data_IF_101177597892
#
_entry.id   IF_101177597892
#
_cell.length_a   1.000
_cell.length_b   1.000
_cell.length_c   1.000
_cell.angle_alpha   90.00
_cell.angle_beta   90.00
_cell.angle_gamma   90.00
#
_symmetry.space_group_name_H-M   'P 1'
#
loop_
_entity.id
_entity.type
_entity.pdbx_description
1 polymer ?
#
# COMPACT_ATOMS: atom_id res chain seq x y z
N UNK A 1 -0.93 -8.89 5.62
CA UNK A 1 0.51 -8.24 5.32
C UNK A 1 0.71 -7.66 7.30
N UNK A 2 2.23 -8.09 7.79
CA UNK A 2 1.88 -7.86 9.14
C UNK A 2 3.05 -6.30 8.89
N UNK A 3 2.87 -5.82 9.90
CA UNK A 3 3.92 -4.24 10.16
C UNK A 3 5.16 -4.61 9.45
N UNK A 4 6.29 -5.70 9.64
CA UNK A 4 7.36 -5.60 9.64
C UNK A 4 7.99 -5.62 8.23
N UNK A 5 6.71 -6.49 7.03
CA UNK A 5 6.92 -6.33 6.19
C UNK A 5 6.47 -5.07 4.99
N UNK A 6 5.32 -4.67 5.70
CA UNK A 6 5.20 -3.11 4.95
C UNK A 6 5.96 -1.89 5.38
N UNK A 7 6.85 -2.23 6.19
CA UNK A 7 8.02 -1.64 6.79
C UNK A 7 9.47 -1.47 5.28
N UNK A 8 9.29 -2.80 5.06
CA UNK A 8 10.60 -3.89 4.42
C UNK A 8 10.09 -2.87 3.31
N UNK A 9 9.15 -3.29 2.51
CA UNK A 9 7.96 -2.85 1.35
C UNK A 9 8.23 -1.59 1.11
N UNK A 10 7.77 -0.87 1.87
CA UNK A 10 7.51 0.43 2.10
C UNK A 10 9.16 1.38 2.10
N UNK A 11 10.27 0.70 2.84
CA UNK A 11 11.37 0.92 2.52
C UNK A 11 11.75 1.11 0.98
N UNK A 12 11.68 -0.26 0.66
CA UNK A 12 12.32 -0.29 -0.97
C UNK A 12 11.56 0.07 -1.94
N UNK A 13 10.31 0.67 -1.85
CA UNK A 13 9.78 1.61 -2.91
C UNK A 13 9.85 2.83 -3.05
N UNK A 14 9.72 3.36 -1.33
CA UNK A 14 10.06 5.04 -1.36
C UNK A 14 11.64 5.12 -1.03
N UNK A 15 12.26 4.72 -2.24
CA UNK A 15 13.96 5.29 -1.73
C UNK A 15 14.26 6.30 -1.41
N UNK A 16 13.45 7.57 -2.25
CA UNK A 16 13.75 9.05 -2.12
C UNK A 16 12.88 9.52 -1.86
N UNK A 17 11.85 9.30 -1.37
CA UNK A 17 10.54 10.12 -0.32
C UNK A 17 10.37 9.17 0.69
N UNK A 18 9.51 9.57 1.49
CA UNK A 18 9.21 9.34 2.65
C UNK A 18 7.86 8.74 2.55
N UNK A 19 6.81 8.18 3.04
CA UNK A 19 5.39 7.45 3.57
C UNK A 19 4.51 8.91 3.88
N UNK A 20 5.37 9.98 4.35
CA UNK A 20 4.43 11.25 4.68
C UNK A 20 4.60 12.39 3.75
N UNK A 21 5.69 12.24 2.94
CA UNK A 21 6.10 13.41 1.59
C UNK A 21 4.15 13.32 1.07
N UNK A 22 4.54 14.95 0.59
CA UNK A 22 2.66 15.10 -0.11
C UNK A 22 2.70 14.50 -1.47
N UNK A 23 4.50 14.12 -1.87
CA UNK A 23 4.20 13.41 -3.76
C UNK A 23 3.69 11.88 -3.44
N UNK A 24 3.60 11.53 -2.18
CA UNK A 24 3.62 9.81 -2.37
C UNK A 24 2.10 9.63 -2.56
N UNK A 25 1.38 9.01 -3.81
CA UNK A 25 0.17 8.62 -4.14
C UNK A 25 -0.61 7.70 -3.21
N UNK A 26 -1.61 7.52 -3.09
CA UNK A 26 -2.68 6.80 -2.19
C UNK A 26 -2.82 6.78 -0.62
N UNK A 27 -2.23 7.41 -0.41
CA UNK A 27 -2.03 7.70 1.22
C UNK A 27 -2.81 8.58 2.04
N UNK A 28 -2.68 8.68 2.82
CA UNK A 28 -2.60 9.81 4.20
C UNK A 28 -1.75 10.02 5.50
N UNK A 29 -1.67 10.85 5.95
CA UNK A 29 -0.66 11.47 6.46
C UNK A 29 -1.62 11.79 7.64
N UNK A 30 -1.35 10.84 9.06
CA UNK A 30 -2.04 11.13 10.43
C UNK A 30 -0.95 11.85 11.47
N UNK A 31 -1.23 12.84 11.90
CA UNK A 31 -0.08 13.43 12.25
C UNK A 31 -1.33 13.81 14.31
N UNK A 32 0.17 13.22 15.13
CA UNK A 32 -0.46 13.32 16.40
C UNK A 32 0.10 14.34 16.92
N UNK A 33 -0.07 15.21 18.18
CA UNK A 33 0.89 16.08 19.01
C UNK A 33 0.44 15.71 20.57
N UNK A 34 1.30 15.88 21.16
CA UNK A 34 0.80 15.53 22.51
C UNK A 34 1.63 17.05 23.64
N UNK A 35 1.25 17.84 24.43
CA UNK A 35 2.25 18.82 25.02
C UNK A 35 1.57 18.50 26.75
N UNK A 36 2.78 18.41 27.98
CA UNK A 36 2.48 18.57 29.02
C UNK A 36 1.80 17.39 29.87
N UNK A 37 1.67 16.43 29.06
CA UNK A 37 0.63 15.15 29.65
C UNK A 37 -0.78 15.12 29.40
N UNK A 38 -1.41 15.83 28.99
CA UNK A 38 -2.76 16.14 29.07
C UNK A 38 -3.17 16.90 27.72
N UNK A 39 -2.56 17.69 27.03
CA UNK A 39 -3.37 17.96 25.52
C UNK A 39 -2.78 17.18 24.51
N UNK A 40 -3.74 16.80 23.77
CA UNK A 40 -3.77 15.65 22.69
C UNK A 40 -4.48 15.95 21.70
N UNK A 41 -3.54 16.05 20.21
CA UNK A 41 -3.79 16.65 19.16
C UNK A 41 -4.17 15.64 17.95
N UNK A 42 -4.76 15.53 16.78
CA UNK A 42 -4.84 14.64 15.99
C UNK A 42 -5.14 15.65 14.40
N UNK A 43 -4.45 15.57 13.62
CA UNK A 43 -4.48 15.51 12.58
C UNK A 43 -4.41 14.24 11.00
N UNK A 44 -5.04 14.86 10.22
CA UNK A 44 -5.14 13.59 8.99
C UNK A 44 -5.32 14.61 8.22
N UNK A 45 -4.23 14.03 6.70
CA UNK A 45 -4.21 15.01 5.63
C UNK A 45 -4.27 14.02 4.40
N UNK A 46 -4.78 13.95 3.40
CA UNK A 46 -5.23 12.67 2.49
C UNK A 46 -4.89 13.36 1.02
N UNK A 47 -4.43 14.85 0.98
CA UNK A 47 -4.51 16.08 0.15
C UNK A 47 -3.26 16.44 -0.03
N UNK A 48 -2.20 16.48 -1.21
CA UNK A 48 -1.64 17.28 -1.71
C UNK A 48 -0.97 18.60 -1.02
N UNK A 49 -0.87 18.75 -0.16
CA UNK A 49 -1.01 20.39 0.72
C UNK A 49 -0.39 21.07 1.26
N UNK A 50 0.35 22.37 1.50
CA UNK A 50 1.37 22.60 2.95
C UNK A 50 0.03 22.82 4.18
N UNK A 51 -1.45 22.68 3.96
CA UNK A 51 -1.77 22.83 4.83
C UNK A 51 -1.80 21.59 6.00
N UNK A 52 -1.24 22.22 7.31
CA UNK A 52 -2.13 20.85 8.47
C UNK A 52 -3.33 20.46 8.62
N UNK A 53 -3.54 19.44 8.10
CA UNK A 53 -4.71 18.13 7.40
C UNK A 53 -6.05 19.05 8.29
N UNK A 54 -7.11 18.00 8.04
CA UNK A 54 -8.46 18.18 8.85
C UNK A 54 -8.10 18.39 10.41
N UNK A 55 -8.79 18.42 11.42
CA UNK A 55 -8.40 18.03 13.16
C UNK A 55 -9.39 16.94 12.83
N UNK A 56 -8.67 15.65 13.57
CA UNK A 56 -9.98 14.35 13.21
C UNK A 56 -11.07 14.17 14.67
N UNK A 57 -11.07 15.47 15.29
CA UNK A 57 -12.06 15.47 15.92
C UNK A 57 -11.39 15.99 17.66
N UNK A 58 -11.91 16.54 18.41
CA UNK A 58 -11.66 16.66 19.67
C UNK A 58 -11.23 14.82 20.67
N UNK A 59 -10.49 15.11 21.42
CA UNK A 59 -9.90 14.47 22.05
C UNK A 59 -10.77 13.90 23.69
N UNK A 60 -11.33 12.85 23.96
CA UNK A 60 -12.00 12.49 25.22
C UNK A 60 -11.52 11.91 26.32
N UNK A 61 -10.47 10.93 25.70
CA UNK A 61 -9.39 10.38 26.94
C UNK A 61 -7.97 10.74 26.28
N UNK A 62 -7.38 11.57 26.84
CA UNK A 62 -6.49 12.29 27.15
C UNK A 62 -5.43 11.62 27.94
N UNK A 63 -5.33 10.74 28.41
CA UNK A 63 -4.24 10.15 29.40
C UNK A 63 -3.83 8.52 28.98
N UNK A 64 -2.71 7.99 29.69
CA UNK A 64 -1.82 6.99 29.39
C UNK A 64 -2.94 5.67 29.36
N UNK A 65 -2.85 4.57 28.45
CA UNK A 65 -3.89 4.12 28.11
C UNK A 65 -5.82 4.15 27.66
N UNK A 66 -5.57 5.09 27.62
CA UNK A 66 -6.97 5.70 27.21
C UNK A 66 -6.65 5.84 25.65
N UNK A 67 -8.24 5.08 24.81
CA UNK A 67 -8.19 4.81 23.78
C UNK A 67 -9.25 5.76 22.99
N UNK A 68 -9.02 6.69 22.15
CA UNK A 68 -9.58 7.62 21.57
C UNK A 68 -9.83 7.14 20.23
N UNK A 69 -11.42 7.43 19.74
CA UNK A 69 -11.76 6.41 18.33
C UNK A 69 -11.95 7.78 17.74
N UNK A 70 -11.68 7.85 16.39
CA UNK A 70 -11.87 8.73 15.56
C UNK A 70 -12.29 8.20 13.94
N UNK A 71 -13.16 8.52 12.96
CA UNK A 71 -13.66 8.32 11.76
C UNK A 71 -13.13 9.63 10.92
N UNK A 72 -12.28 9.10 9.78
CA UNK A 72 -12.14 10.13 8.72
C UNK A 72 -12.55 9.43 7.37
N UNK A 73 -13.17 10.25 6.50
CA UNK A 73 -13.62 9.65 4.93
C UNK A 73 -13.04 9.15 3.96
N UNK A 74 -11.89 9.59 4.44
CA UNK A 74 -11.04 8.90 3.31
C UNK A 74 -9.51 7.71 4.33
N UNK A 75 -9.64 7.61 5.51
CA UNK A 75 -9.33 6.76 6.40
C UNK A 75 -10.14 5.86 6.74
N UNK A 76 -11.28 5.95 6.96
CA UNK A 76 -11.87 5.17 7.54
C UNK A 76 -11.79 5.31 8.98
N UNK A 77 -12.73 4.40 9.94
CA UNK A 77 -12.24 4.54 11.07
C UNK A 77 -10.98 4.41 11.66
N UNK A 78 -10.51 4.84 12.91
CA UNK A 78 -9.44 4.77 13.50
C UNK A 78 -9.22 4.85 14.86
N UNK A 79 -8.48 4.99 15.88
CA UNK A 79 -8.14 4.44 16.94
C UNK A 79 -6.83 5.20 17.62
N UNK A 80 -6.53 6.31 18.21
CA UNK A 80 -5.08 6.18 18.86
C UNK A 80 -5.18 5.90 20.56
N UNK A 81 -3.85 5.28 21.18
CA UNK A 81 -3.59 5.00 22.22
C UNK A 81 -2.50 5.68 23.02
N UNK A 82 -1.54 6.17 23.97
CA UNK A 82 -0.68 6.24 24.64
C UNK A 82 -0.51 5.12 25.27
N UNK A 83 0.34 4.36 24.79
CA UNK A 83 0.87 3.85 26.16
C UNK A 83 1.71 3.92 27.82
N UNK A 84 2.02 5.18 27.51
CA UNK A 84 3.42 5.58 28.28
C UNK A 84 3.21 7.18 28.60
N UNK A 85 3.35 7.73 29.65
CA UNK A 85 3.80 9.31 29.68
C UNK A 85 4.68 9.62 30.85
N UNK A 86 5.30 10.54 31.18
CA UNK A 86 6.15 11.40 31.82
C UNK A 86 7.78 10.66 31.90
N UNK A 87 8.64 10.55 32.53
CA UNK A 87 9.86 10.65 32.60
C UNK A 87 10.95 11.37 31.99
N UNK A 88 12.00 11.03 30.86
CA UNK A 88 13.08 11.69 30.21
C UNK A 88 12.27 12.66 28.86
N UNK A 89 10.90 12.44 28.65
CA UNK A 89 10.18 13.19 27.79
C UNK A 89 8.89 13.54 28.53
N UNK A 90 8.47 15.15 28.89
CA UNK A 90 7.50 15.88 29.08
C UNK A 90 6.32 15.82 28.28
N UNK A 91 5.48 14.14 28.69
CA UNK A 91 4.13 14.29 27.46
C UNK A 91 3.71 13.31 27.69
N UNK A 92 2.65 12.91 26.92
CA UNK A 92 2.26 11.38 26.70
C UNK A 92 2.95 10.98 25.31
N UNK A 93 3.60 9.86 25.16
CA UNK A 93 4.45 9.32 24.45
C UNK A 93 3.86 7.64 24.35
N UNK A 94 4.53 7.35 23.11
CA UNK A 94 4.78 5.84 22.24
C UNK A 94 2.97 5.43 21.96
N UNK A 95 2.84 6.21 21.00
CA UNK A 95 1.84 6.53 20.77
C UNK A 95 1.58 4.85 19.90
N UNK A 96 0.25 4.23 19.91
CA UNK A 96 -0.75 2.92 19.12
C UNK A 96 -1.70 3.38 18.58
N UNK A 97 -1.31 3.70 17.18
CA UNK A 97 -2.44 3.73 15.98
C UNK A 97 -3.17 2.29 15.91
N UNK A 98 -4.10 2.46 15.67
CA UNK A 98 -5.23 1.04 14.87
C UNK A 98 -6.29 1.02 14.78
N UNK A 99 -5.85 0.88 12.60
CA UNK A 99 -6.88 1.10 11.44
C UNK A 99 -8.03 -0.02 11.66
N UNK A 100 -9.37 0.24 11.45
CA UNK A 100 -10.42 -0.53 11.15
C UNK A 100 -10.42 -1.36 9.70
N UNK A 101 -9.81 0.06 8.56
CA UNK A 101 -9.22 -1.17 7.29
C UNK A 101 -8.69 -1.83 7.00
N UNK A 102 -7.31 -1.78 8.39
CA UNK A 102 -6.08 -2.23 8.05
C UNK A 102 -5.96 -3.38 8.94
N UNK A 103 -5.79 -4.90 8.61
CA UNK A 103 -5.81 -5.85 9.26
C UNK A 103 -6.68 -5.99 10.87
N UNK A 104 -7.73 -5.38 10.80
CA UNK A 104 -8.74 -5.74 11.96
C UNK A 104 -8.08 -4.71 13.05
N UNK A 105 -8.34 -3.61 12.98
CA UNK A 105 -7.35 -3.52 14.87
C UNK A 105 -5.97 -3.50 15.30
N UNK A 106 -5.75 -4.36 14.43
CA UNK A 106 -4.68 -4.65 14.56
C UNK A 106 -3.07 -3.15 15.48
N UNK A 107 -2.88 -3.46 16.06
CA UNK A 107 -2.33 -2.38 17.03
C UNK A 107 -0.62 -2.03 16.33
N UNK A 108 -0.20 -0.76 15.65
CA UNK A 108 0.70 -0.35 15.28
C UNK A 108 1.36 0.56 16.15
N UNK A 109 2.64 0.47 16.97
CA UNK A 109 3.16 1.00 17.93
C UNK A 109 4.06 2.06 17.00
N UNK A 110 4.40 3.10 17.34
CA UNK A 110 4.92 3.93 16.20
C UNK A 110 6.35 4.49 16.43
N UNK A 111 6.48 3.99 17.72
CA UNK A 111 8.26 4.38 18.19
C UNK A 111 9.13 2.82 17.41
N UNK A 112 8.41 1.56 17.59
CA UNK A 112 8.95 0.05 17.18
C UNK A 112 9.17 0.70 15.53
N UNK A 113 7.63 1.33 14.79
CA UNK A 113 8.09 1.59 13.56
C UNK A 113 8.86 2.52 13.11
N UNK A 114 9.56 3.57 13.96
CA UNK A 114 10.66 4.37 13.65
C UNK A 114 11.86 3.37 14.10
N UNK A 115 11.74 2.95 14.93
CA UNK A 115 12.91 2.02 15.50
C UNK A 115 13.48 1.43 14.49
N UNK A 116 12.67 0.36 13.73
CA UNK A 116 12.73 -0.52 12.49
C UNK A 116 13.04 0.09 11.20
N UNK A 117 13.12 1.40 11.68
CA UNK A 117 13.03 2.19 9.78
C UNK A 117 14.31 2.83 9.87
N UNK A 118 15.00 2.99 11.33
CA UNK A 118 16.42 3.24 11.40
C UNK A 118 17.05 4.62 10.67
N UNK A 119 18.42 5.06 10.67
CA UNK A 119 18.51 6.29 10.61
C UNK A 119 18.66 6.92 9.06
N UNK A 120 17.82 6.26 8.21
CA UNK A 120 17.85 6.69 6.60
C UNK A 120 16.97 7.57 6.48
N UNK A 121 17.04 8.28 5.39
CA UNK A 121 16.81 9.62 4.94
C UNK A 121 15.61 9.71 4.19
N UNK A 122 15.13 8.30 3.99
CA UNK A 122 14.08 8.33 3.04
C UNK A 122 13.52 6.77 3.06
N UNK A 123 12.27 6.27 2.62
CA UNK A 123 11.20 5.12 3.15
C UNK A 123 11.14 5.15 4.10
N UNK A 124 10.87 6.29 5.29
CA UNK A 124 10.23 6.70 6.19
C UNK A 124 8.75 6.30 6.29
N UNK A 125 8.23 5.26 7.12
CA UNK A 125 6.87 5.52 6.85
C UNK A 125 6.31 6.60 8.15
N UNK A 126 7.18 6.76 9.21
CA UNK A 126 6.86 7.31 10.55
C UNK A 126 7.85 8.13 10.83
N UNK A 127 7.98 9.36 11.17
CA UNK A 127 8.90 10.11 11.63
C UNK A 127 7.97 10.60 13.22
N UNK A 128 9.19 10.79 13.90
CA UNK A 128 9.11 11.01 15.62
C UNK A 128 10.00 12.97 15.40
N UNK A 129 9.67 13.91 16.02
CA UNK A 129 9.76 14.92 16.35
C UNK A 129 9.66 15.62 17.79
N UNK A 130 10.37 16.43 18.30
CA UNK A 130 10.32 16.87 19.84
C UNK A 130 10.61 18.43 19.39
N UNK A 131 9.38 19.69 19.86
CA UNK A 131 9.98 21.12 19.78
C UNK A 131 10.46 21.52 21.13
N UNK A 132 10.97 22.42 21.19
CA UNK A 132 10.87 23.36 22.52
C UNK A 132 9.71 23.11 23.42
N UNK A 133 10.16 22.83 24.58
CA UNK A 133 8.62 23.13 25.78
C UNK A 133 7.88 22.03 25.53
N UNK A 134 8.53 20.87 25.65
CA UNK A 134 7.83 19.19 25.85
C UNK A 134 6.91 19.23 25.04
N UNK A 135 7.09 19.75 23.88
CA UNK A 135 5.64 18.66 22.96
C UNK A 135 6.35 18.00 22.10
N UNK A 136 5.45 16.42 21.93
CA UNK A 136 6.00 16.04 21.28
C UNK A 136 5.16 15.59 20.13
N UNK A 137 5.34 15.48 18.87
CA UNK A 137 4.76 15.02 17.56
C UNK A 137 5.29 13.93 17.02
N UNK A 138 3.86 13.15 16.66
CA UNK A 138 4.08 11.88 15.54
C UNK A 138 3.61 12.35 14.17
N UNK A 139 4.14 12.07 12.79
CA UNK A 139 3.51 11.43 11.68
C UNK A 139 3.89 10.56 11.05
N UNK A 140 2.78 10.01 10.54
CA UNK A 140 2.73 8.73 10.07
C UNK A 140 1.81 8.36 8.53
N UNK A 141 2.52 8.36 7.40
CA UNK A 141 1.81 7.57 6.53
C UNK A 141 0.85 6.33 7.05
N UNK A 142 0.02 6.19 6.45
CA UNK A 142 -1.14 5.44 6.49
C UNK A 142 -1.79 5.45 4.94
N UNK A 143 -2.45 3.87 4.94
CA UNK A 143 -3.21 3.80 3.31
C UNK A 143 -4.32 4.05 4.14
N UNK A 144 -5.11 4.80 2.58
CA UNK A 144 -6.37 5.29 2.49
C UNK A 144 -7.46 3.87 2.58
N UNK A 145 -8.92 4.44 3.04
CA UNK A 145 -9.56 2.51 3.57
C UNK A 145 -10.29 2.57 2.14
N UNK A 146 -10.06 1.22 2.29
CA UNK A 146 -10.50 0.15 1.11
C UNK A 146 -9.39 0.43 0.03
N UNK A 147 -8.30 1.10 0.04
CA UNK A 147 -7.48 0.65 -0.71
C UNK A 147 -6.40 -0.71 -0.86
N UNK A 148 -6.41 -0.67 -2.77
CA UNK A 148 -5.83 -1.92 -3.20
C UNK A 148 -4.64 -1.83 -2.63
N UNK A 149 -4.11 -0.34 -2.67
CA UNK A 149 -2.41 -0.12 -2.47
C UNK A 149 -2.37 0.82 -1.50
N UNK A 150 -1.10 0.51 -0.67
CA UNK A 150 -0.39 1.64 0.01
C UNK A 150 0.69 2.10 -0.16
N UNK A 151 1.30 3.80 -0.17
CA UNK A 151 2.00 4.27 -0.49
C UNK A 151 2.53 4.17 -1.95
N UNK A 152 1.42 3.82 -2.82
CA UNK A 152 1.99 3.20 -4.23
C UNK A 152 1.84 1.65 -4.17
N UNK A 153 2.13 1.01 -3.62
CA UNK A 153 2.28 -0.08 -3.61
C UNK A 153 0.96 -1.11 -3.37
N UNK A 154 0.65 -2.46 -3.94
CA UNK A 154 -0.29 -3.10 -3.62
C UNK A 154 -0.47 -4.17 -2.30
N UNK A 155 -1.36 -4.03 -1.62
CA UNK A 155 -1.88 -4.49 -0.34
C UNK A 155 -2.07 -5.76 -0.44
N UNK A 156 -1.25 -6.56 -0.91
CA UNK A 156 -1.53 -7.87 -1.14
C UNK A 156 -1.99 -9.16 -0.03
N UNK A 157 -3.16 -9.96 0.30
CA UNK A 157 -3.50 -10.75 1.05
C UNK A 157 -2.83 -12.11 0.95
N UNK A 158 -1.92 -12.80 2.04
CA UNK A 158 -1.98 -14.33 1.67
C UNK A 158 -2.64 -14.84 0.45
N UNK A 159 -2.39 -16.19 -0.36
CA UNK A 159 -3.09 -16.73 -0.73
C UNK A 159 -4.11 -17.61 0.00
N UNK A 160 -5.42 -17.50 -0.46
CA UNK A 160 -6.09 -18.62 0.39
C UNK A 160 -5.69 -19.81 0.82
N UNK A 161 -6.11 -19.90 2.28
CA UNK A 161 -5.38 -21.54 2.54
C UNK A 161 -6.26 -22.51 2.28
N UNK A 162 -7.68 -22.61 1.68
CA UNK A 162 -8.49 -23.22 0.94
C UNK A 162 -7.55 -24.25 -0.01
N UNK A 163 -8.28 -25.77 0.59
CA UNK A 163 -8.03 -26.41 -1.00
C UNK A 163 -9.04 -26.79 -1.33
N UNK A 164 -8.55 -26.50 -3.11
CA UNK A 164 -9.32 -26.72 -3.67
C UNK A 164 -9.50 -25.52 -4.98
N UNK A 165 -9.57 -25.77 -6.62
CA UNK A 165 -9.40 -24.44 -7.04
C UNK A 165 -11.22 -24.45 -7.71
N UNK A 166 -11.76 -23.37 -8.04
CA UNK A 166 -12.53 -23.48 -8.86
C UNK A 166 -12.51 -23.02 -11.00
N UNK A 167 -12.64 -24.19 -11.30
CA UNK A 167 -12.58 -23.70 -12.80
C UNK A 167 -13.67 -23.41 -13.81
N UNK A 168 -13.38 -22.23 -14.68
CA UNK A 168 -13.96 -21.15 -14.81
C UNK A 168 -13.11 -20.01 -15.62
N UNK A 169 -13.69 -19.14 -15.27
CA UNK A 169 -13.14 -17.31 -15.05
C UNK A 169 -12.68 -17.03 -14.30
N UNK A 170 -11.28 -16.95 -14.67
CA UNK A 170 -10.56 -16.78 -13.53
C UNK A 170 -10.25 -15.09 -14.41
N UNK A 171 -9.63 -14.48 -12.88
CA UNK A 171 -8.93 -13.04 -12.93
C UNK A 171 -7.78 -12.67 -12.34
N UNK A 172 -6.98 -11.85 -12.78
CA UNK A 172 -5.87 -11.10 -12.47
C UNK A 172 -6.04 -9.65 -12.64
N UNK A 173 -5.41 -8.84 -11.25
CA UNK A 173 -5.17 -7.87 -10.89
C UNK A 173 -3.99 -7.61 -11.10
N UNK A 174 -3.59 -6.78 -11.83
CA UNK A 174 -2.04 -5.85 -12.56
C UNK A 174 -1.90 -4.86 -12.05
N UNK A 175 -0.85 -4.37 -11.15
CA UNK A 175 -0.79 -3.18 -11.00
C UNK A 175 0.90 -3.33 -11.93
N UNK A 176 0.88 -2.57 -12.99
CA UNK A 176 2.59 -2.11 -13.35
C UNK A 176 3.22 -1.34 -13.15
N UNK A 177 4.50 -0.86 -12.51
CA UNK A 177 5.43 0.02 -11.83
C UNK A 177 6.25 0.91 -12.86
N UNK A 178 6.41 2.33 -13.43
CA UNK A 178 6.50 2.39 -14.15
C UNK A 178 8.43 2.80 -13.67
N UNK A 179 9.39 2.75 -15.09
CA UNK A 179 11.08 2.73 -14.63
C UNK A 179 11.21 4.09 -14.10
N UNK A 180 12.50 4.02 -13.59
CA UNK A 180 13.13 4.79 -12.86
C UNK A 180 12.24 6.28 -11.84
N UNK A 181 10.44 5.86 -12.00
CA UNK A 181 9.72 6.21 -10.93
C UNK A 181 9.96 5.55 -9.64
N UNK A 182 9.36 6.41 -8.64
CA UNK A 182 8.98 6.10 -7.65
C UNK A 182 9.86 4.78 -6.74
N UNK A 183 11.12 4.68 -7.14
CA UNK A 183 12.14 3.53 -6.11
C UNK A 183 11.64 2.28 -7.48
N UNK A 184 11.11 2.00 -8.08
CA UNK A 184 11.12 1.14 -9.05
C UNK A 184 12.64 0.31 -10.24
N UNK A 185 13.44 1.47 -10.13
CA UNK A 185 14.44 1.10 -10.94
C UNK A 185 14.29 0.87 -12.08
N UNK A 186 15.64 0.46 -13.21
CA UNK A 186 15.71 0.53 -14.29
C UNK A 186 15.10 -0.41 -15.48
N UNK A 187 13.88 -1.55 -14.31
CA UNK A 187 12.97 -2.32 -15.30
C UNK A 187 11.92 -1.67 -14.34
N UNK A 188 10.46 -2.60 -15.40
CA UNK A 188 9.46 -2.41 -14.91
C UNK A 188 9.34 -3.62 -13.85
N UNK A 189 8.45 -2.91 -12.62
CA UNK A 189 7.95 -3.82 -11.94
C UNK A 189 6.46 -4.40 -11.69
N UNK A 190 5.69 -5.21 -11.37
CA UNK A 190 5.10 -5.64 -11.10
C UNK A 190 4.02 -6.18 -9.72
N UNK A 191 3.07 -5.60 -9.49
CA UNK A 191 1.94 -6.38 -8.67
C UNK A 191 0.87 -7.04 -8.93
N UNK A 192 0.95 -8.47 -8.58
CA UNK A 192 -0.23 -9.25 -9.61
C UNK A 192 -0.79 -10.18 -9.00
N UNK A 193 -2.61 -10.27 -8.48
CA UNK A 193 -3.44 -11.10 -7.18
C UNK A 193 -4.38 -11.61 -8.51
N UNK A 194 -4.02 -13.10 -8.41
CA UNK A 194 -4.42 -14.06 -9.39
C UNK A 194 -5.85 -14.59 -8.68
N UNK A 195 -7.04 -14.70 -8.71
CA UNK A 195 -8.21 -15.26 -8.11
C UNK A 195 -8.85 -16.44 -9.46
N UNK A 196 -9.26 -17.31 -8.99
CA UNK A 196 -10.11 -18.30 -9.48
C UNK A 196 -11.67 -18.06 -10.02
N UNK A 197 -12.24 -18.78 -10.14
CA UNK A 197 -13.78 -18.22 -11.14
C UNK A 197 -14.90 -18.56 -9.44
N UNK A 198 -14.19 -19.17 -7.99
CA UNK A 198 -15.07 -18.65 -6.81
C UNK A 198 -14.62 -17.44 -6.52
N UNK A 199 -13.48 -16.66 -7.13
CA UNK A 199 -13.24 -15.33 -6.21
C UNK A 199 -11.75 -15.69 -5.08
N UNK A 200 -11.27 -16.90 -5.14
CA UNK A 200 -10.43 -17.12 -4.37
C UNK A 200 -9.20 -17.10 -4.51
N UNK A 201 -8.25 -16.16 -3.92
CA UNK A 201 -6.82 -15.49 -4.39
C UNK A 201 -6.01 -17.23 -4.26
N UNK A 202 -5.22 -17.18 -5.57
CA UNK A 202 -4.37 -18.58 -6.24
C UNK A 202 -3.22 -17.97 -6.26
N UNK A 203 -2.90 -17.40 -6.38
CA UNK A 203 -1.69 -16.66 -6.47
C UNK A 203 -0.83 -15.41 -6.14
N UNK A 204 0.32 -14.70 -5.92
CA UNK A 204 0.29 -13.43 -6.28
C UNK A 204 1.96 -13.08 -6.47
N UNK A 205 2.18 -12.15 -6.67
CA UNK A 205 3.55 -11.34 -6.49
C UNK A 205 3.48 -9.51 -6.39
N UNK A 206 4.40 -9.57 -5.16
CA UNK A 206 4.34 -7.86 -4.79
C UNK A 206 5.72 -6.93 -5.59
N UNK A 207 5.93 -6.57 -6.28
CA UNK A 207 6.83 -5.59 -6.51
C UNK A 207 7.95 -6.51 -7.35
N UNK A 208 7.37 -7.61 -8.31
CA UNK A 208 8.80 -7.88 -8.67
C UNK A 208 9.17 -7.50 -9.98
N UNK A 209 10.29 -7.05 -10.17
CA UNK A 209 10.94 -6.93 -11.66
C UNK A 209 10.78 -7.70 -12.79
N UNK A 210 10.53 -7.12 -13.68
CA UNK A 210 11.16 -8.12 -14.81
C UNK A 210 12.23 -8.66 -15.15
N UNK A 211 12.67 -9.57 -16.07
CA UNK A 211 14.03 -10.20 -16.15
C UNK A 211 14.80 -9.24 -17.30
N UNK A 212 15.63 -9.40 -18.04
CA UNK A 212 16.41 -8.68 -18.89
C UNK A 212 15.68 -8.51 -20.10
N UNK A 213 15.16 -9.59 -20.34
CA UNK A 213 13.98 -9.58 -21.72
C UNK A 213 12.51 -8.80 -21.30
N UNK A 214 12.13 -8.45 -20.53
CA UNK A 214 10.96 -8.19 -19.91
C UNK A 214 10.11 -8.94 -19.88
N UNK A 215 10.61 -9.91 -19.00
CA UNK A 215 9.69 -11.35 -18.80
C UNK A 215 9.47 -11.39 -17.02
N UNK A 216 8.26 -11.91 -17.04
CA UNK A 216 8.01 -12.34 -15.59
C UNK A 216 7.00 -12.95 -15.41
N UNK A 217 7.20 -14.27 -14.98
CA UNK A 217 5.97 -15.57 -14.19
C UNK A 217 5.63 -15.39 -13.15
N UNK A 218 4.22 -15.33 -13.14
CA UNK A 218 3.80 -15.49 -11.78
C UNK A 218 3.24 -17.12 -11.31
N UNK A 219 3.73 -17.64 -10.08
CA UNK A 219 3.24 -18.91 -9.88
C UNK A 219 1.92 -18.42 -9.11
N UNK A 220 1.13 -19.70 -9.07
CA UNK A 220 -0.14 -19.64 -8.55
C UNK A 220 -0.32 -21.30 -8.28
N UNK A 221 -1.16 -21.64 -7.42
CA UNK A 221 -1.59 -22.76 -7.27
C UNK A 221 -1.78 -24.17 -8.18
N UNK A 222 -1.65 -23.23 -9.48
CA UNK A 222 -2.10 -24.33 -10.69
C UNK A 222 -0.56 -24.54 -11.57
N UNK A 223 -0.63 -25.50 -11.87
CA UNK A 223 0.97 -25.92 -13.00
C UNK A 223 1.16 -25.33 -13.91
N UNK A 224 0.35 -24.19 -14.69
CA UNK A 224 0.74 -22.97 -15.48
C UNK A 224 1.23 -21.96 -14.40
N UNK A 225 2.21 -20.96 -15.08
CA UNK A 225 2.30 -19.43 -14.65
C UNK A 225 1.67 -19.10 -15.08
N UNK A 226 1.22 -17.48 -14.55
CA UNK A 226 0.87 -16.55 -15.68
C UNK A 226 1.57 -15.70 -15.67
N UNK A 227 2.21 -15.71 -17.06
CA UNK A 227 3.24 -14.58 -17.98
C UNK A 227 2.79 -13.25 -18.08
N UNK A 228 3.68 -12.42 -18.16
CA UNK A 228 3.59 -11.19 -18.13
C UNK A 228 5.25 -10.57 -19.25
N UNK A 229 4.77 -9.97 -20.23
CA UNK A 229 5.90 -9.41 -20.96
C UNK A 229 5.54 -7.91 -21.17
N UNK A 230 6.19 -7.41 -20.55
CA UNK A 230 6.29 -5.85 -20.74
C UNK A 230 6.95 -5.23 -21.83
N UNK A 231 6.71 -4.08 -22.77
CA UNK A 231 7.31 -3.86 -23.73
C UNK A 231 8.67 -2.95 -23.18
N UNK A 232 9.36 -2.51 -24.58
CA UNK A 232 10.64 -1.59 -24.05
C UNK A 232 10.12 -0.20 -23.40
N UNK A 233 8.92 0.88 -23.91
CA UNK A 233 8.97 1.83 -23.87
C UNK A 233 7.59 2.15 -23.23
N UNK A 234 7.47 3.38 -22.25
CA UNK A 234 6.29 2.90 -21.05
C UNK A 234 5.07 3.05 -22.21
N UNK A 235 4.50 3.34 -23.54
CA UNK A 235 4.02 3.57 -24.42
C UNK A 235 3.81 1.80 -24.80
N UNK A 236 4.00 0.85 -24.83
CA UNK A 236 3.90 -0.35 -25.25
C UNK A 236 3.08 -0.96 -24.46
N UNK A 237 2.32 -1.65 -25.18
CA UNK A 237 1.11 -2.49 -24.51
C UNK A 237 1.76 -3.52 -23.48
N UNK A 238 1.14 -4.19 -22.70
CA UNK A 238 1.37 -5.47 -22.02
C UNK A 238 0.58 -7.02 -22.51
N UNK A 239 1.59 -7.86 -22.27
CA UNK A 239 1.04 -9.23 -23.10
C UNK A 239 1.19 -9.79 -22.19
N UNK A 240 0.10 -11.03 -21.64
CA UNK A 240 -0.52 -11.85 -20.35
C UNK A 240 -0.58 -13.18 -21.70
N UNK A 241 0.39 -14.02 -20.88
CA UNK A 241 -0.38 -15.57 -21.16
C UNK A 241 -0.70 -16.51 -19.76
N UNK A 242 -0.90 -17.40 -20.69
CA UNK A 242 -1.59 -18.58 -19.32
C UNK A 242 -1.94 -19.53 -19.94
N UNK A 243 -1.69 -21.06 -19.94
CA UNK A 243 -1.56 -22.41 -20.25
C UNK A 243 -2.18 -22.37 -22.02
N UNK A 244 -1.11 -21.72 -22.74
CA UNK A 244 -1.62 -21.27 -24.19
C UNK A 244 -2.86 -20.40 -24.75
N UNK A 245 -3.02 -19.21 -23.99
CA UNK A 245 -3.92 -18.17 -23.69
C UNK A 245 -2.76 -16.82 -23.88
N UNK A 246 -3.20 -15.85 -24.93
CA UNK A 246 -1.87 -14.81 -25.04
C UNK A 246 -3.15 -14.10 -25.29
N UNK A 247 -2.68 -12.52 -24.65
CA UNK A 247 -3.69 -11.60 -25.11
C UNK A 247 -2.31 -10.36 -24.99
N UNK A 248 -2.99 -9.05 -25.35
CA UNK A 248 -2.44 -7.65 -25.42
C UNK A 248 -3.37 -7.03 -24.89
N UNK A 249 -2.76 -6.08 -24.13
CA UNK A 249 -3.61 -5.21 -23.58
C UNK A 249 -3.47 -4.02 -24.10
N UNK A 250 -4.23 -3.68 -25.36
CA UNK A 250 -3.81 -2.43 -26.46
C UNK A 250 -5.58 -2.13 -26.16
N UNK A 251 -6.47 -2.05 -25.57
CA UNK A 251 -7.84 -1.22 -25.89
C UNK A 251 -8.66 -2.31 -26.85
N UNK A 252 -8.06 -3.02 -28.15
CA UNK A 252 -8.36 -3.76 -29.37
C UNK A 252 -9.31 -5.43 -28.27
N UNK A 253 -8.51 -5.93 -27.50
CA UNK A 253 -8.77 -6.95 -26.88
C UNK A 253 -9.93 -7.26 -25.82
N UNK A 254 -10.47 -5.98 -25.12
CA UNK A 254 -10.90 -5.38 -24.39
C UNK A 254 -12.50 -7.03 -23.96
N UNK A 255 -12.83 -7.09 -25.35
CA UNK A 255 -13.99 -8.23 -25.09
C UNK A 255 -13.91 -9.48 -24.81
N UNK A 256 -12.68 -10.23 -25.25
CA UNK A 256 -12.34 -11.27 -24.68
C UNK A 256 -11.84 -11.60 -23.75
N UNK A 257 -10.73 -10.88 -23.28
CA UNK A 257 -10.32 -10.90 -22.09
C UNK A 257 -10.42 -10.01 -20.69
N UNK A 258 -11.18 -9.34 -21.13
CA UNK A 258 -11.98 -7.68 -20.28
C UNK A 258 -10.78 -7.44 -19.65
N UNK A 259 -9.78 -7.01 -20.37
CA UNK A 259 -8.43 -5.95 -20.07
C UNK A 259 -8.65 -4.91 -20.19
N UNK A 260 -8.46 -4.29 -18.59
CA UNK A 260 -8.86 -2.53 -18.77
C UNK A 260 -7.25 -1.98 -18.28
N UNK A 261 -5.88 -2.97 -18.16
CA UNK A 261 -4.85 -2.96 -18.29
C UNK A 261 -4.63 -1.64 -19.25
N UNK A 262 -4.31 -0.22 -19.30
CA UNK A 262 -4.47 0.72 -20.11
C UNK A 262 -3.10 1.37 -20.75
N UNK A 263 -2.79 2.04 -21.90
CA UNK A 263 -1.95 3.08 -21.91
C UNK A 263 -2.19 3.85 -23.57
N UNK A 264 -3.77 4.63 -22.70
CA UNK A 264 -4.36 5.64 -23.53
C UNK A 264 -4.00 7.08 -22.42
N UNK A 265 -4.62 8.12 -23.17
CA UNK A 265 -5.04 9.49 -22.60
C UNK A 265 -5.56 9.67 -20.99
N UNK A 266 -6.21 8.63 -21.23
CA UNK A 266 -7.31 7.89 -19.71
C UNK A 266 -6.66 6.99 -18.84
N UNK A 267 -6.02 6.14 -19.44
CA UNK A 267 -4.98 5.10 -18.55
C UNK A 267 -4.03 4.43 -18.62
N UNK A 268 -3.28 5.85 -18.46
CA UNK A 268 -1.40 5.82 -19.04
C UNK A 268 -1.08 5.76 -17.22
N UNK A 269 0.15 5.77 -16.96
CA UNK A 269 0.50 5.90 -15.32
C UNK A 269 0.10 6.99 -14.94
N UNK A 270 0.06 7.03 -13.91
CA UNK A 270 -1.00 8.13 -12.89
C UNK A 270 0.09 7.66 -11.23
N UNK A 271 0.66 8.93 -11.29
CA UNK A 271 1.59 9.17 -10.10
C UNK A 271 3.04 7.91 -10.28
N UNK A 272 3.21 7.13 -11.32
CA UNK A 272 4.02 6.12 -11.42
C UNK A 272 4.07 4.91 -11.47
N UNK A 273 3.04 4.41 -11.53
CA UNK A 273 2.11 3.40 -11.70
C UNK A 273 0.62 2.81 -12.41
N UNK A 274 0.25 1.95 -13.26
CA UNK A 274 -0.56 1.91 -13.98
C UNK A 274 -1.41 0.49 -13.10
N UNK A 275 -3.25 0.49 -13.45
CA UNK A 275 -3.74 -0.76 -12.91
C UNK A 275 -4.58 -0.80 -13.80
N UNK A 276 -4.97 -2.43 -13.73
CA UNK A 276 -5.91 -2.93 -15.02
C UNK A 276 -6.23 -4.17 -14.16
N UNK A 277 -7.60 -5.02 -14.27
CA UNK A 277 -8.11 -6.35 -14.64
C UNK A 277 -8.08 -7.07 -15.78
N UNK A 278 -7.96 -8.20 -15.65
CA UNK A 278 -8.15 -8.85 -17.02
C UNK A 278 -8.85 -10.52 -16.43
N UNK A 279 -9.14 -11.29 -16.80
CA UNK A 279 -10.03 -12.69 -17.15
C UNK A 279 -9.44 -13.40 -18.06
N UNK A 280 -9.04 -14.67 -17.86
CA UNK A 280 -8.79 -16.01 -18.58
C UNK A 280 -9.17 -17.01 -18.46
N UNK A 281 -9.29 -17.94 -19.08
CA UNK A 281 -9.92 -19.37 -18.84
C UNK A 281 -9.18 -19.94 -17.91
N UNK A 282 -9.54 -20.90 -17.03
CA UNK A 282 -8.62 -21.32 -15.89
C UNK A 282 -9.72 -22.70 -16.17
N UNK A 283 -8.78 -24.12 -16.62
CA UNK A 283 -9.41 -25.19 -16.45
C UNK A 283 -8.88 -25.48 -15.39
N UNK A 284 -9.47 -27.52 -15.06
CA UNK A 284 -9.13 -27.91 -14.32
C UNK A 284 -8.17 -28.98 -14.98
N UNK A 285 -6.82 -28.92 -14.12
CA UNK A 285 -6.08 -29.78 -15.02
C UNK A 285 -6.18 -31.00 -14.74
#
# INVERSE_FOLDING_TARGET
MGIPMLIIAVKEYLQTENAYSPSVPNKCVISLRTQAGGNCQTWVQCAQTDRAGDIAGDWQVCYVGGRQFFTHPEVGDFSMTFSEGGGDQDGLHSPIIQLAGYNNWEPFNLDDIIEAQGDSDYGRLCTHGGQPEGILDWSCGVPKSGASAAFGISLIAPDSSQDGFQPGWCTAHVNQYQKNELGTGAKYAFDVVIKDAGGNQIGHIQHVEVDDGGHLSVPSKRPFTFDISAGAVDSDPVTFAYAGQTWVCNGEDNSAHGCTLGNGPRNGYENGDREGDMGFTCDAA
#
